data_IF_382739443883
#
_entry.id   IF_382739443883
#
_cell.length_a   1.000
_cell.length_b   1.000
_cell.length_c   1.000
_cell.angle_alpha   90.00
_cell.angle_beta   90.00
_cell.angle_gamma   90.00
#
_symmetry.space_group_name_H-M   'P 1'
#
loop_
_entity.id
_entity.type
_entity.pdbx_description
1 polymer ?
#
# COMPACT_ATOMS: atom_id res chain seq x y z
N UNK A 1 6.48 -12.46 -15.89
CA UNK A 1 7.21 -12.87 -14.50
C UNK A 1 6.18 -12.35 -13.21
N UNK A 2 6.00 -13.28 -12.27
CA UNK A 2 5.89 -12.58 -10.81
C UNK A 2 6.51 -12.25 -10.38
N UNK A 3 6.64 -10.60 -9.87
CA UNK A 3 7.68 -10.40 -9.04
C UNK A 3 7.69 -11.13 -7.42
N UNK A 4 9.37 -11.25 -7.74
CA UNK A 4 9.27 -11.63 -6.26
C UNK A 4 8.47 -10.75 -5.05
N UNK A 5 7.92 -11.78 -4.30
CA UNK A 5 7.31 -11.37 -3.22
C UNK A 5 7.72 -10.20 -2.29
N UNK A 6 8.70 -10.30 -2.39
CA UNK A 6 9.72 -9.12 -1.74
C UNK A 6 9.80 -7.47 -2.58
N UNK A 7 9.54 -7.48 -3.57
CA UNK A 7 9.29 -6.61 -4.32
C UNK A 7 8.11 -5.67 -4.83
N UNK A 8 7.36 -6.58 -4.04
CA UNK A 8 5.36 -6.14 -3.57
C UNK A 8 5.36 -4.83 -2.64
N UNK A 9 5.32 -4.06 -3.11
CA UNK A 9 4.84 -2.27 -2.76
C UNK A 9 3.65 -2.29 -3.70
N UNK A 10 2.69 -2.05 -2.91
CA UNK A 10 1.18 -1.64 -3.26
C UNK A 10 0.18 -1.03 -1.95
N UNK A 11 -0.85 -0.17 -1.99
CA UNK A 11 -2.11 -0.07 -1.61
C UNK A 11 -2.69 -0.49 -1.87
N UNK A 12 -3.68 -1.41 -0.66
CA UNK A 12 -4.84 -1.68 -1.30
C UNK A 12 -6.00 -1.35 -0.19
N UNK A 13 -7.29 -0.33 -1.39
CA UNK A 13 -8.08 0.77 -1.07
C UNK A 13 -9.33 -0.06 -0.91
N UNK A 14 -9.89 -0.19 0.14
CA UNK A 14 -10.72 -0.68 0.46
C UNK A 14 -11.52 0.25 1.29
N UNK A 15 -12.89 1.15 0.69
CA UNK A 15 -13.76 1.90 0.77
C UNK A 15 -14.81 1.27 2.19
N UNK A 16 -15.51 2.03 2.99
CA UNK A 16 -16.20 1.55 3.53
C UNK A 16 -17.39 2.96 3.88
N UNK A 17 -18.66 2.27 4.24
CA UNK A 17 -19.66 3.70 4.69
C UNK A 17 -19.33 4.91 5.24
N UNK A 18 -18.60 4.99 6.23
CA UNK A 18 -17.99 6.23 6.45
C UNK A 18 -16.60 7.24 5.71
N UNK A 19 -15.40 5.93 5.88
CA UNK A 19 -14.09 6.26 5.60
C UNK A 19 -13.88 5.13 4.36
N UNK A 20 -12.30 5.74 3.81
CA UNK A 20 -11.66 5.06 3.28
C UNK A 20 -10.44 4.29 3.91
N UNK A 21 -9.97 2.73 4.01
CA UNK A 21 -9.06 2.43 4.81
C UNK A 21 -7.97 2.02 3.62
N UNK A 22 -6.79 2.72 4.09
CA UNK A 22 -5.99 2.04 2.85
C UNK A 22 -4.75 1.67 3.77
N UNK A 23 -4.63 0.49 2.90
CA UNK A 23 -3.60 -0.97 3.62
C UNK A 23 -2.62 -0.74 2.91
N UNK A 24 -1.35 -0.55 3.36
CA UNK A 24 0.12 0.13 3.08
C UNK A 24 0.57 -1.07 3.50
N UNK A 25 0.97 -1.90 1.62
CA UNK A 25 2.31 -3.07 1.67
C UNK A 25 3.29 -2.98 1.03
N UNK A 26 3.81 -3.07 1.57
CA UNK A 26 5.68 -3.05 1.88
C UNK A 26 6.23 -4.39 1.98
N UNK A 27 7.29 -4.39 0.96
CA UNK A 27 7.97 -6.16 0.62
C UNK A 27 6.97 -7.43 0.93
N UNK A 28 5.41 -7.17 0.56
CA UNK A 28 4.74 -8.36 0.94
C UNK A 28 3.72 -8.22 2.01
N UNK A 29 4.46 -7.28 2.92
CA UNK A 29 3.87 -6.92 4.02
C UNK A 29 3.12 -5.85 4.68
N UNK A 30 1.97 -6.21 5.50
CA UNK A 30 1.13 -4.58 5.64
C UNK A 30 2.33 -3.88 6.40
N UNK A 31 2.35 -3.27 6.24
CA UNK A 31 3.31 -2.01 6.71
C UNK A 31 2.73 -0.94 8.05
N UNK A 32 1.73 -0.27 7.44
CA UNK A 32 0.57 0.46 8.24
C UNK A 32 -0.80 0.50 7.18
N UNK A 33 -1.86 1.23 8.52
CA UNK A 33 -3.49 1.74 8.05
C UNK A 33 -3.54 2.75 8.10
N UNK A 34 -3.87 3.55 6.96
CA UNK A 34 -4.64 4.47 7.60
C UNK A 34 -6.15 4.67 7.11
N UNK A 35 -6.89 5.45 7.65
CA UNK A 35 -8.42 6.02 7.46
C UNK A 35 -8.13 7.40 7.26
N UNK A 36 -8.80 7.44 5.96
CA UNK A 36 -9.22 8.89 5.09
C UNK A 36 -10.90 8.85 4.65
N UNK A 37 -11.55 10.16 5.74
CA UNK A 37 -13.02 10.04 5.61
C UNK A 37 -13.00 10.38 3.82
N UNK A 38 -14.56 9.90 4.03
CA UNK A 38 -14.84 9.96 2.23
C UNK A 38 -14.81 11.25 1.61
N UNK A 39 -15.13 12.36 2.16
CA UNK A 39 -14.47 13.76 2.05
C UNK A 39 -13.95 14.12 3.42
N UNK A 40 -12.21 14.32 2.91
CA UNK A 40 -11.44 14.24 3.59
C UNK A 40 -10.86 16.16 3.49
N UNK A 41 -10.86 16.66 4.81
CA UNK A 41 -10.08 17.85 4.91
C UNK A 41 -8.83 18.13 4.44
N UNK A 42 -8.80 19.02 3.54
CA UNK A 42 -7.15 19.10 2.98
C UNK A 42 -6.72 19.30 3.91
N UNK A 43 -6.34 19.59 4.98
CA UNK A 43 -5.59 18.96 6.04
C UNK A 43 -5.31 17.60 6.37
N UNK A 44 -6.36 16.85 6.29
CA UNK A 44 -6.26 15.17 6.58
C UNK A 44 -5.77 14.50 5.45
N UNK A 45 -6.27 15.24 4.12
CA UNK A 45 -5.53 14.54 3.01
C UNK A 45 -4.11 14.73 3.18
N UNK A 46 -3.62 16.15 3.50
CA UNK A 46 -2.18 16.13 3.11
C UNK A 46 -1.62 15.23 4.18
N UNK A 47 -1.68 15.56 6.00
CA UNK A 47 -1.74 14.65 6.76
C UNK A 47 -1.76 12.80 6.34
N UNK A 48 -2.46 12.44 5.83
CA UNK A 48 -2.52 10.93 4.96
C UNK A 48 -1.23 10.80 3.63
N UNK A 49 -1.33 12.16 3.23
CA UNK A 49 -0.09 12.17 1.97
C UNK A 49 1.22 11.87 2.56
N UNK A 50 1.30 13.06 4.07
CA UNK A 50 3.07 12.92 4.18
C UNK A 50 3.27 11.64 5.13
N UNK A 51 2.18 11.04 5.46
CA UNK A 51 2.59 9.70 5.89
C UNK A 51 2.93 8.71 5.43
N UNK A 52 1.75 8.52 3.80
CA UNK A 52 2.02 7.13 2.54
C UNK A 52 3.45 8.05 2.18
N UNK A 53 4.39 9.15 1.77
CA UNK A 53 5.07 9.79 1.16
C UNK A 53 6.32 8.65 2.27
N UNK A 54 6.09 9.22 3.38
CA UNK A 54 6.94 8.88 4.60
C UNK A 54 7.28 7.40 4.61
N UNK A 55 6.08 6.30 4.91
CA UNK A 55 5.52 5.34 4.37
C UNK A 55 6.64 4.68 3.39
N UNK A 56 6.83 5.06 2.25
CA UNK A 56 7.38 4.88 1.01
C UNK A 56 8.88 5.91 0.52
N UNK A 57 9.02 6.17 1.35
CA UNK A 57 10.24 7.60 1.16
C UNK A 57 11.25 6.78 1.59
N UNK A 58 12.63 6.39 0.75
CA UNK A 58 13.78 6.35 0.92
C UNK A 58 14.62 4.63 1.25
N UNK A 59 15.48 4.64 0.07
CA UNK A 59 15.88 2.94 0.20
C UNK A 59 15.55 2.00 0.30
N UNK A 60 15.06 1.19 -0.82
CA UNK A 60 15.31 -0.16 -0.76
C UNK A 60 16.06 -1.07 0.37
N UNK A 61 16.55 -0.36 1.28
CA UNK A 61 17.48 -1.28 2.15
C UNK A 61 16.85 -1.04 3.62
N UNK A 62 15.77 -0.21 3.61
CA UNK A 62 15.29 0.38 4.78
C UNK A 62 13.87 -0.89 4.72
N UNK A 63 14.52 -1.99 5.54
CA UNK A 63 13.81 -3.29 6.13
C UNK A 63 13.30 -4.11 4.61
N UNK A 64 14.29 -4.54 3.73
CA UNK A 64 13.81 -6.06 3.30
C UNK A 64 14.08 -6.96 4.16
N UNK A 65 13.73 -7.71 5.02
CA UNK A 65 13.86 -8.36 5.97
C UNK A 65 14.90 -9.50 5.33
N UNK A 66 16.45 -9.36 6.22
CA UNK A 66 17.65 -10.49 5.07
C UNK A 66 16.69 -11.58 5.09
N UNK A 67 15.80 -12.47 6.29
CA UNK A 67 15.59 -13.76 6.62
C UNK A 67 14.14 -13.45 6.68
N UNK A 68 12.95 -14.15 6.14
CA UNK A 68 11.86 -14.80 6.58
C UNK A 68 11.62 -15.65 7.91
N UNK A 69 10.98 -15.80 8.99
CA UNK A 69 10.52 -16.95 9.62
C UNK A 69 10.12 -17.64 9.00
N UNK A 70 9.63 -18.98 8.61
CA UNK A 70 8.72 -19.60 8.22
C UNK A 70 7.25 -19.71 7.65
N UNK A 71 6.73 -19.22 8.98
CA UNK A 71 5.28 -18.42 9.06
C UNK A 71 5.39 -16.97 8.41
N UNK A 72 6.06 -16.19 9.08
CA UNK A 72 5.90 -14.90 8.15
C UNK A 72 6.17 -14.76 6.51
N UNK A 73 6.92 -15.82 5.84
CA UNK A 73 6.54 -16.25 4.59
C UNK A 73 5.51 -16.63 4.29
N UNK A 74 4.82 -17.80 4.88
CA UNK A 74 3.59 -18.05 4.61
C UNK A 74 2.40 -16.96 4.58
N UNK A 75 2.55 -16.28 5.79
CA UNK A 75 1.42 -14.91 6.02
C UNK A 75 1.71 -14.01 4.63
N UNK A 76 3.06 -13.65 4.15
CA UNK A 76 3.14 -12.65 3.29
C UNK A 76 2.52 -13.53 1.32
N UNK A 77 2.81 -14.83 1.50
CA UNK A 77 2.52 -15.06 0.51
C UNK A 77 1.00 -15.58 0.22
N UNK A 78 0.18 -15.63 1.43
CA UNK A 78 -1.34 -15.93 1.17
C UNK A 78 -1.63 -14.39 1.26
N UNK A 79 -1.47 -13.34 1.50
CA UNK A 79 -1.63 -12.02 1.50
C UNK A 79 -1.29 -11.64 -0.31
N UNK A 80 -0.13 -11.88 -0.88
CA UNK A 80 0.37 -11.70 -2.43
C UNK A 80 -0.55 -12.47 -3.16
N UNK A 81 -0.88 -13.51 -2.62
CA UNK A 81 -1.65 -14.64 -3.67
C UNK A 81 -3.14 -13.64 -3.95
N UNK A 82 -3.92 -13.90 -2.49
CA UNK A 82 -5.05 -13.00 -2.34
C UNK A 82 -4.85 -12.04 -3.03
N UNK A 83 -4.10 -10.86 -2.93
CA UNK A 83 -4.16 -9.39 -3.73
C UNK A 83 -4.07 -10.31 -5.19
N UNK A 84 -3.17 -11.04 -5.33
CA UNK A 84 -3.17 -11.26 -6.67
C UNK A 84 -4.38 -11.70 -7.50
N UNK A 85 -5.45 -12.99 -6.96
CA UNK A 85 -6.41 -13.53 -7.25
C UNK A 85 -7.58 -12.16 -7.16
N UNK A 86 -7.67 -11.55 -6.09
CA UNK A 86 -8.64 -10.31 -6.20
C UNK A 86 -8.39 -9.28 -7.43
N UNK A 87 -7.28 -8.77 -7.62
CA UNK A 87 -6.68 -7.73 -8.66
C UNK A 87 -7.90 -7.14 -9.62
N UNK A 88 -8.76 -8.19 -9.91
CA UNK A 88 -9.70 -7.57 -10.66
C UNK A 88 -11.20 -6.55 -9.49
N UNK A 89 -11.37 -7.01 -8.73
CA UNK A 89 -12.08 -6.62 -7.34
C UNK A 89 -11.53 -5.63 -6.54
N UNK A 90 -10.76 -5.97 -5.88
CA UNK A 90 -9.76 -4.67 -5.16
C UNK A 90 -9.57 -3.83 -6.23
N UNK A 91 -9.22 -2.24 -5.22
CA UNK A 91 -9.32 -1.29 -6.09
C UNK A 91 -7.78 -1.30 -5.18
N UNK A 92 -6.77 -1.60 -6.45
CA UNK A 92 -4.66 -1.27 -5.39
C UNK A 92 -4.42 -0.68 -6.54
N UNK A 93 -3.12 0.31 -5.83
CA UNK A 93 -2.40 0.92 -6.22
C UNK A 93 -1.04 0.34 -6.41
N UNK A 94 -0.28 -0.12 -7.36
CA UNK A 94 0.99 -0.99 -7.07
C UNK A 94 2.09 0.45 -7.24
N UNK A 95 3.16 0.31 -6.18
CA UNK A 95 4.18 1.50 -6.63
C UNK A 95 5.13 0.73 -7.92
N UNK A 96 5.27 1.34 -8.54
CA UNK A 96 6.78 1.26 -9.70
C UNK A 96 7.66 1.38 -9.18
N UNK A 97 8.69 0.83 -9.74
CA UNK A 97 10.46 0.64 -8.80
C UNK A 97 11.04 2.68 -8.75
N UNK A 98 10.44 3.22 -10.30
CA UNK A 98 10.61 4.45 -10.70
C UNK A 98 9.57 5.64 -10.05
N UNK A 99 8.54 5.10 -9.45
CA UNK A 99 8.01 5.81 -9.07
C UNK A 99 8.13 6.78 -7.28
N UNK A 100 8.40 8.00 -7.67
CA UNK A 100 8.70 9.01 -6.38
C UNK A 100 7.90 8.76 -5.40
N UNK A 101 7.89 8.82 -4.45
CA UNK A 101 6.87 8.35 -3.07
C UNK A 101 5.80 9.60 -2.69
N UNK A 102 6.18 10.82 -3.48
CA UNK A 102 5.09 11.85 -3.77
C UNK A 102 3.89 11.60 -4.34
N UNK A 103 4.36 11.13 -5.59
CA UNK A 103 3.61 10.86 -6.74
C UNK A 103 2.76 9.58 -6.67
N UNK A 104 3.52 8.88 -5.64
CA UNK A 104 2.54 7.72 -5.80
C UNK A 104 1.78 7.91 -4.71
N UNK A 105 2.13 8.43 -3.60
CA UNK A 105 1.49 8.89 -2.43
C UNK A 105 -0.16 9.92 -2.77
N UNK A 106 -0.11 10.46 -4.09
CA UNK A 106 -1.38 11.05 -4.85
C UNK A 106 -1.62 10.60 -5.68
N UNK A 107 -1.35 9.41 -6.58
CA UNK A 107 -2.07 8.67 -7.40
C UNK A 107 -3.08 7.47 -6.44
N UNK A 108 -2.53 7.25 -4.78
CA UNK A 108 -3.64 6.39 -3.80
C UNK A 108 -4.93 7.31 -3.42
N UNK A 109 -4.60 8.45 -3.14
CA UNK A 109 -5.23 9.42 -2.64
C UNK A 109 -6.66 9.92 -3.20
N UNK A 110 -6.28 9.68 -4.55
CA UNK A 110 -6.98 10.10 -6.21
C UNK A 110 -8.06 9.06 -6.57
N UNK A 111 -7.48 7.37 -6.04
CA UNK A 111 -8.27 6.36 -5.94
C UNK A 111 -8.94 6.62 -5.02
N UNK A 112 -8.66 6.54 -3.91
CA UNK A 112 -9.71 6.60 -2.66
C UNK A 112 -10.63 7.47 -2.36
N UNK A 113 -10.55 9.07 -2.75
CA UNK A 113 -11.66 9.69 -3.16
C UNK A 113 -12.18 10.13 -4.46
N UNK A 114 -12.01 8.79 -5.27
CA UNK A 114 -12.41 8.52 -6.61
C UNK A 114 -13.51 7.49 -6.62
N UNK A 115 -13.76 6.87 -5.55
CA UNK A 115 -14.53 5.52 -5.16
C UNK A 115 -15.85 6.37 -4.49
#
# INVERSE_FOLDING_TARGET
MAASVLDHHAVVVQPNETETHLLAVRFGRLAETFSLACNPAASERERVRERLQACFAGDAAAERPERYHKEEVEEVRLLVQWMYEQRDSINQVQRRDYDDAGSFADAVLNVAEGL
#
